data_IF_475111687572
#
_entry.id   IF_475111687572
#
_cell.length_a   1.000
_cell.length_b   1.000
_cell.length_c   1.000
_cell.angle_alpha   90.00
_cell.angle_beta   90.00
_cell.angle_gamma   90.00
#
_symmetry.space_group_name_H-M   'P 1'
#
loop_
_entity.id
_entity.type
_entity.pdbx_description
1 polymer ?
#
# COMPACT_ATOMS: atom_id res chain seq x y z
N UNK A 1 11.27 2.33 -1.83
CA UNK A 1 12.18 0.81 -1.20
C UNK A 1 10.62 -0.24 -0.69
N UNK A 2 10.99 -1.55 -0.43
CA UNK A 2 10.37 -2.37 0.23
C UNK A 2 9.69 -1.25 2.06
N UNK A 3 8.33 -1.04 2.08
CA UNK A 3 7.29 -0.33 3.16
C UNK A 3 7.14 0.65 2.82
N UNK A 4 7.69 1.59 1.72
CA UNK A 4 7.93 2.81 1.19
C UNK A 4 6.46 3.05 0.63
N UNK A 5 5.72 3.95 0.52
CA UNK A 5 4.79 4.79 -0.09
C UNK A 5 4.61 4.93 -1.33
N UNK A 6 4.15 3.96 -2.10
CA UNK A 6 3.72 3.89 -3.79
C UNK A 6 2.35 5.62 -4.30
N UNK A 7 1.40 4.99 -3.75
CA UNK A 7 0.32 6.20 -4.06
C UNK A 7 -0.75 6.12 -2.89
N UNK A 8 -1.71 7.22 -2.56
CA UNK A 8 -1.16 8.94 -3.07
C UNK A 8 0.16 9.31 -2.73
N UNK A 9 0.92 9.98 -3.10
CA UNK A 9 1.91 10.93 -2.43
C UNK A 9 1.00 11.53 -1.19
N UNK A 10 1.99 11.24 -0.40
CA UNK A 10 1.78 12.38 0.68
C UNK A 10 1.66 13.55 1.37
N UNK A 11 0.94 14.47 0.21
CA UNK A 11 0.65 15.53 0.18
C UNK A 11 -1.16 16.46 0.73
N UNK A 12 -1.33 17.29 1.20
CA UNK A 12 -2.62 17.94 1.76
C UNK A 12 -3.18 17.27 2.39
N UNK A 13 -4.42 16.71 2.23
CA UNK A 13 -5.59 16.13 2.68
C UNK A 13 -5.53 14.35 1.74
N UNK A 14 -4.83 14.11 1.09
CA UNK A 14 -4.98 13.13 0.16
C UNK A 14 -4.93 11.20 1.19
N UNK A 15 -4.74 11.31 2.40
CA UNK A 15 -4.16 10.45 3.77
C UNK A 15 -5.98 10.35 4.14
N UNK A 16 -6.61 11.17 4.02
CA UNK A 16 -7.98 11.63 4.68
C UNK A 16 -9.12 10.80 3.80
N UNK A 17 -9.10 11.61 2.19
CA UNK A 17 -9.85 11.77 1.55
C UNK A 17 -10.00 10.46 0.20
N UNK A 18 -8.21 9.62 0.63
CA UNK A 18 -8.99 8.59 -0.44
C UNK A 18 -8.47 7.06 0.67
N UNK A 19 -8.57 7.49 1.92
CA UNK A 19 -8.58 6.23 2.67
C UNK A 19 -7.60 5.28 3.37
N UNK A 20 -7.07 5.29 2.12
CA UNK A 20 -5.99 3.76 1.95
C UNK A 20 -4.68 4.48 1.04
N UNK A 21 -4.00 3.74 1.26
CA UNK A 21 -2.37 3.42 0.63
C UNK A 21 -2.12 2.53 -0.72
N UNK A 22 -1.20 2.69 -1.18
CA UNK A 22 -0.68 1.95 -1.75
C UNK A 22 0.80 1.62 -1.36
N UNK A 23 1.30 0.86 -1.00
CA UNK A 23 2.65 0.79 -0.38
C UNK A 23 3.80 -0.36 -1.64
N UNK A 24 4.95 -0.15 -1.91
CA UNK A 24 5.63 -0.73 -2.65
C UNK A 24 6.32 -1.88 -1.99
N UNK A 25 6.02 -3.01 -2.03
CA UNK A 25 6.33 -4.55 -1.48
C UNK A 25 7.79 -4.61 -1.88
N UNK A 26 8.19 -6.37 -1.31
CA UNK A 26 9.65 -7.15 -1.74
C UNK A 26 9.30 -6.59 -2.92
N UNK A 27 10.89 -6.55 -3.62
CA UNK A 27 10.83 -6.82 -5.25
C UNK A 27 11.82 -8.32 -5.38
N UNK A 28 11.51 -9.05 -6.17
CA UNK A 28 12.20 -10.33 -6.74
C UNK A 28 11.98 -10.88 -7.46
N UNK A 29 12.80 -12.13 -7.92
CA UNK A 29 12.65 -12.30 -9.80
C UNK A 29 12.01 -13.91 -9.86
N UNK A 30 11.69 -14.07 -10.81
CA UNK A 30 10.65 -15.03 -11.12
C UNK A 30 11.75 -16.06 -11.60
N UNK A 31 11.46 -17.48 -11.59
CA UNK A 31 11.74 -18.57 -12.84
C UNK A 31 12.07 -18.10 -14.13
N UNK A 32 11.02 -17.48 -14.71
CA UNK A 32 11.34 -16.73 -16.11
C UNK A 32 11.84 -15.60 -16.51
N UNK A 33 12.77 -15.37 -15.35
CA UNK A 33 14.23 -14.16 -15.11
C UNK A 33 13.76 -12.52 -15.35
N UNK A 34 12.61 -12.42 -15.41
CA UNK A 34 11.67 -11.19 -14.79
C UNK A 34 11.43 -10.79 -13.28
N UNK A 35 11.69 -9.70 -13.46
CA UNK A 35 11.91 -8.92 -11.54
C UNK A 35 10.26 -8.44 -11.57
N UNK A 36 9.47 -9.21 -10.20
CA UNK A 36 8.20 -7.99 -9.92
C UNK A 36 8.32 -8.01 -8.66
N UNK A 37 7.73 -7.34 -8.43
CA UNK A 37 7.12 -6.22 -7.01
C UNK A 37 5.81 -6.52 -6.61
N UNK A 38 5.52 -6.81 -5.30
CA UNK A 38 4.47 -6.55 -4.29
C UNK A 38 3.67 -4.98 -4.65
N UNK A 39 2.62 -4.86 -4.85
CA UNK A 39 1.81 -3.44 -4.43
C UNK A 39 1.04 -4.08 -3.87
N UNK A 40 1.06 -3.22 -2.46
CA UNK A 40 0.15 -3.60 -1.00
C UNK A 40 -0.95 -2.37 -1.14
N UNK A 41 -1.87 -2.86 -0.88
CA UNK A 41 -3.32 -2.03 -0.45
C UNK A 41 -2.67 -2.11 1.24
N UNK A 42 -2.61 -0.71 1.92
CA UNK A 42 -3.24 -0.76 3.39
C UNK A 42 -3.91 0.42 3.67
N UNK A 43 -4.99 0.37 4.79
CA UNK A 43 -5.63 1.42 5.53
C UNK A 43 -4.94 2.52 6.24
N UNK A 44 -5.77 3.70 5.85
CA UNK A 44 -4.90 5.21 6.54
C UNK A 44 -5.56 5.37 7.83
N UNK A 45 -4.57 5.68 8.70
CA UNK A 45 -5.04 5.83 10.17
C UNK A 45 -5.53 7.57 10.13
N UNK A 46 -5.53 8.40 9.32
CA UNK A 46 -6.20 9.63 8.92
C UNK A 46 -7.42 9.67 8.14
N UNK A 47 -8.09 8.61 7.32
CA UNK A 47 -9.32 8.04 6.79
C UNK A 47 -10.40 9.19 7.11
N UNK A 48 -11.20 9.55 6.24
CA UNK A 48 -12.42 10.06 6.68
C UNK A 48 -13.37 9.06 6.78
N UNK A 49 -13.27 7.91 6.23
CA UNK A 49 -14.22 6.58 6.50
C UNK A 49 -13.84 5.89 8.07
N UNK A 50 -14.80 6.10 8.33
CA UNK A 50 -14.56 5.51 9.87
C UNK A 50 -14.13 3.90 9.97
N UNK A 51 -14.56 2.96 9.02
CA UNK A 51 -14.57 1.68 8.86
C UNK A 51 -12.67 1.44 8.78
N UNK A 52 -12.24 2.18 7.67
CA UNK A 52 -10.84 2.45 7.55
C UNK A 52 -9.93 2.64 8.56
N UNK A 53 -10.55 4.15 8.86
CA UNK A 53 -10.40 4.47 10.37
C UNK A 53 -9.70 2.96 11.38
N UNK A 54 -10.93 2.77 11.70
CA UNK A 54 -10.96 1.62 12.99
C UNK A 54 -10.00 0.47 12.30
N UNK A 55 -9.76 0.17 10.87
CA UNK A 55 -8.93 -0.98 10.48
C UNK A 55 -7.20 -0.86 10.47
N UNK A 56 -6.99 0.60 10.65
CA UNK A 56 -5.96 1.05 10.48
C UNK A 56 -5.74 1.24 12.01
N UNK A 57 -5.89 1.63 13.17
CA UNK A 57 -5.80 1.76 14.54
C UNK A 57 -5.60 0.19 15.16
N UNK A 58 -6.29 -0.80 14.40
CA UNK A 58 -5.78 -2.06 14.83
C UNK A 58 -4.19 -2.40 13.98
N UNK A 59 -4.33 -2.07 12.85
CA UNK A 59 -2.89 -2.40 11.95
C UNK A 59 -2.83 -1.56 11.10
N UNK A 60 -2.30 -0.44 10.87
CA UNK A 60 -2.08 0.43 9.70
C UNK A 60 -1.14 0.10 8.93
N UNK A 61 -0.45 -1.26 8.87
CA UNK A 61 0.03 -2.21 7.82
C UNK A 61 -0.20 -3.00 7.63
N UNK A 62 -1.63 -3.56 7.47
CA UNK A 62 -1.95 -4.35 7.30
C UNK A 62 -2.49 -4.77 5.88
N UNK A 63 -1.98 -6.08 5.05
CA UNK A 63 -2.01 -5.83 3.58
C UNK A 63 -4.22 -6.37 3.39
N UNK A 64 -4.79 -5.38 3.14
CA UNK A 64 -6.53 -5.43 2.46
C UNK A 64 -6.26 -6.00 1.49
N UNK A 65 -5.19 -5.77 0.55
CA UNK A 65 -5.21 -6.91 -0.82
C UNK A 65 -3.50 -6.46 -1.24
N UNK A 66 -2.80 -7.47 -2.05
CA UNK A 66 -2.00 -7.49 -2.76
C UNK A 66 -2.22 -7.55 -4.22
N UNK A 67 -1.14 -7.23 -4.81
CA UNK A 67 -1.36 -7.61 -6.67
C UNK A 67 0.40 -7.75 -6.69
N UNK A 68 0.64 -8.60 -7.27
CA UNK A 68 2.03 -8.33 -8.11
C UNK A 68 2.18 -7.93 -9.51
N UNK A 69 2.97 -7.39 -9.74
CA UNK A 69 3.57 -6.45 -10.76
C UNK A 69 4.76 -6.74 -11.76
N UNK A 70 5.13 -6.45 -12.40
CA UNK A 70 5.79 -6.98 -13.44
C UNK A 70 6.82 -5.75 -12.93
N UNK A 71 8.24 -5.80 -12.88
CA UNK A 71 8.80 -4.55 -12.21
C UNK A 71 10.86 -4.59 -12.81
N UNK A 72 10.52 -5.26 -13.97
CA UNK A 72 12.17 -5.18 -14.63
C UNK A 72 12.38 -3.91 -15.30
#
# INVERSE_FOLDING_TARGET
TPGSRALPQNVGANDANYGARLDWGEKFQKADGHWYRNLVLQPNKNAADSTLKKLAAVNSHMSLAKVEIRAD
#
